data_IF_956320217001
#
_entry.id   IF_956320217001
#
_cell.length_a   1.000
_cell.length_b   1.000
_cell.length_c   1.000
_cell.angle_alpha   90.00
_cell.angle_beta   90.00
_cell.angle_gamma   90.00
#
_symmetry.space_group_name_H-M   'P 1'
#
loop_
_entity.id
_entity.type
_entity.pdbx_description
1 polymer ?
#
# COMPACT_ATOMS: atom_id res chain seq x y z
N UNK A 1 -41.18 23.01 -15.77
CA UNK A 1 -41.27 22.52 -14.51
C UNK A 1 -40.05 21.25 -14.48
N UNK A 2 -39.29 21.16 -13.72
CA UNK A 2 -38.06 20.10 -13.27
C UNK A 2 -37.04 20.16 -13.46
N UNK A 3 -36.54 21.39 -14.52
CA UNK A 3 -35.37 20.91 -15.21
C UNK A 3 -34.92 22.23 -14.09
N UNK A 4 -35.32 23.44 -13.64
CA UNK A 4 -35.01 24.82 -12.82
C UNK A 4 -34.39 24.48 -11.62
N UNK A 5 -34.15 23.28 -11.18
CA UNK A 5 -33.43 23.09 -10.07
C UNK A 5 -32.14 22.60 -9.80
N UNK A 6 -31.72 22.42 -11.52
CA UNK A 6 -29.97 21.92 -11.27
C UNK A 6 -29.56 23.28 -12.00
N UNK A 7 -29.99 23.68 -12.52
CA UNK A 7 -29.80 25.11 -13.54
C UNK A 7 -29.48 26.01 -12.30
N UNK A 8 -29.94 26.47 -11.04
CA UNK A 8 -29.51 27.23 -9.98
C UNK A 8 -28.57 27.33 -9.06
N UNK A 9 -28.39 25.14 -9.17
CA UNK A 9 -27.39 24.86 -8.24
C UNK A 9 -25.86 24.46 -8.84
N UNK A 10 -25.94 24.45 -10.38
CA UNK A 10 -25.35 23.98 -11.18
C UNK A 10 -25.20 23.92 -12.61
N UNK A 11 -24.74 24.96 -12.79
CA UNK A 11 -24.02 25.40 -14.29
C UNK A 11 -23.30 24.25 -14.98
N UNK A 12 -23.55 24.41 -16.13
CA UNK A 12 -23.24 23.10 -16.81
C UNK A 12 -21.61 23.14 -16.80
N UNK A 13 -20.38 23.50 -16.74
CA UNK A 13 -19.32 23.70 -16.31
C UNK A 13 -19.02 23.25 -15.07
N UNK A 14 -19.89 23.59 -13.87
CA UNK A 14 -19.52 23.20 -12.53
C UNK A 14 -19.99 21.65 -12.91
N UNK A 15 -21.33 20.88 -12.99
CA UNK A 15 -21.41 19.61 -13.68
C UNK A 15 -20.10 18.79 -13.89
N UNK A 16 -19.53 19.60 -15.05
CA UNK A 16 -18.72 18.57 -16.31
C UNK A 16 -17.35 18.53 -15.16
N UNK A 17 -17.01 19.76 -14.74
CA UNK A 17 -15.69 19.58 -13.36
C UNK A 17 -16.18 18.62 -12.24
N UNK A 18 -16.74 18.50 -12.26
CA UNK A 18 -17.37 17.72 -10.26
C UNK A 18 -17.98 16.05 -11.02
N UNK A 19 -18.04 16.04 -12.44
CA UNK A 19 -18.20 14.16 -12.84
C UNK A 19 -16.46 14.33 -13.09
N UNK A 20 -15.69 15.09 -13.60
CA UNK A 20 -14.63 14.84 -14.34
C UNK A 20 -13.98 14.37 -12.42
N UNK A 21 -13.84 15.11 -11.58
CA UNK A 21 -13.47 15.03 -10.34
C UNK A 21 -13.88 13.84 -9.65
N UNK A 22 -15.02 13.44 -9.67
CA UNK A 22 -15.94 12.26 -9.33
C UNK A 22 -15.38 11.10 -9.60
N UNK A 23 -14.26 11.15 -11.31
CA UNK A 23 -13.95 10.33 -12.16
C UNK A 23 -12.45 10.00 -11.81
N UNK A 24 -11.82 11.16 -11.04
CA UNK A 24 -10.78 10.78 -11.35
C UNK A 24 -10.45 10.42 -9.72
N UNK A 25 -11.52 10.76 -9.11
CA UNK A 25 -11.11 9.86 -7.13
C UNK A 25 -11.46 8.90 -7.15
N UNK A 26 -12.67 8.44 -8.42
CA UNK A 26 -13.95 7.06 -8.64
C UNK A 26 -12.88 5.70 -8.74
N UNK A 27 -11.35 6.33 -9.76
CA UNK A 27 -10.58 5.32 -10.16
C UNK A 27 -11.40 4.21 -11.28
N UNK A 28 -12.11 4.90 -11.81
CA UNK A 28 -12.82 3.45 -12.93
C UNK A 28 -11.92 3.50 -14.23
N UNK A 29 -10.94 2.55 -13.80
CA UNK A 29 -9.84 2.00 -14.42
C UNK A 29 -8.86 1.77 -13.11
N UNK A 30 -7.67 0.72 -14.04
CA UNK A 30 -7.08 -0.46 -12.98
C UNK A 30 -6.09 0.77 -12.44
N UNK A 31 -5.77 1.78 -12.85
CA UNK A 31 -4.45 2.81 -11.97
C UNK A 31 -4.50 4.02 -11.23
N UNK A 32 -5.44 4.66 -11.52
CA UNK A 32 -5.30 5.82 -10.40
C UNK A 32 -6.46 6.52 -9.75
N UNK A 33 -6.21 6.56 -8.74
CA UNK A 33 -7.34 6.79 -7.46
C UNK A 33 -6.56 8.01 -6.70
N UNK A 34 -7.02 9.24 -6.86
CA UNK A 34 -6.13 10.64 -6.57
C UNK A 34 -6.12 10.52 -5.56
N UNK A 35 -6.44 9.24 -4.33
CA UNK A 35 -6.01 9.27 -2.99
C UNK A 35 -4.34 8.49 -3.03
N UNK A 36 -4.55 7.32 -4.24
CA UNK A 36 -3.32 6.38 -4.06
C UNK A 36 -2.32 7.58 -4.66
N UNK A 37 -2.44 8.25 -6.03
CA UNK A 37 -1.49 9.17 -6.97
C UNK A 37 -1.00 10.40 -5.29
N UNK A 38 -1.57 10.54 -4.77
CA UNK A 38 -1.21 11.60 -3.50
C UNK A 38 -0.12 11.24 -2.40
N UNK A 39 -0.71 9.62 -1.92
CA UNK A 39 -0.31 8.73 -1.19
C UNK A 39 0.82 8.65 -2.13
N UNK A 40 1.26 8.02 -3.01
CA UNK A 40 2.79 7.48 -3.75
C UNK A 40 3.73 8.82 -4.08
N UNK A 41 3.15 10.17 -4.72
CA UNK A 41 3.69 11.42 -4.28
C UNK A 41 4.47 11.84 -2.85
N UNK A 42 3.80 11.36 -1.91
CA UNK A 42 4.22 11.51 -0.42
C UNK A 42 5.19 10.97 -0.04
N UNK A 43 5.22 9.32 -0.32
CA UNK A 43 5.75 9.19 -0.34
C UNK A 43 7.36 8.95 -0.65
N UNK A 44 7.31 8.95 -1.88
CA UNK A 44 8.26 9.56 -2.93
C UNK A 44 9.05 10.86 -2.06
N UNK A 45 7.98 12.02 -1.64
CA UNK A 45 8.63 13.16 -1.72
C UNK A 45 9.55 13.10 0.06
N UNK A 46 9.04 12.11 0.61
CA UNK A 46 9.82 11.59 2.23
C UNK A 46 10.34 10.90 1.84
N UNK A 47 11.07 10.01 1.00
CA UNK A 47 12.10 9.50 0.93
C UNK A 47 13.19 10.93 0.16
N UNK A 48 13.00 11.06 -0.85
CA UNK A 48 13.81 12.09 -1.35
C UNK A 48 14.10 12.86 -0.37
N UNK A 49 13.68 13.34 0.78
CA UNK A 49 13.44 14.63 2.08
C UNK A 49 14.84 13.42 3.18
N UNK A 50 14.17 12.41 3.23
CA UNK A 50 14.91 11.60 3.87
C UNK A 50 16.38 11.40 3.59
N UNK A 51 16.38 11.27 2.20
CA UNK A 51 17.55 10.55 1.81
C UNK A 51 18.86 11.72 1.43
N UNK A 52 18.27 13.22 0.81
CA UNK A 52 19.04 14.38 1.54
C UNK A 52 19.73 14.83 2.10
N UNK A 53 18.69 14.72 3.35
CA UNK A 53 19.03 15.18 4.92
C UNK A 53 20.40 14.20 5.53
N UNK A 54 20.19 12.98 4.96
CA UNK A 54 21.16 12.18 5.79
C UNK A 54 22.38 11.91 4.56
N UNK A 55 22.54 12.25 3.35
CA UNK A 55 23.90 12.42 2.80
C UNK A 55 24.03 13.73 3.13
N UNK A 56 23.27 14.80 3.46
CA UNK A 56 23.83 16.19 3.63
C UNK A 56 24.57 16.56 5.03
N UNK A 57 23.91 15.90 6.15
CA UNK A 57 24.36 15.43 7.93
C UNK A 57 25.79 14.42 7.81
N UNK A 58 25.62 13.40 6.70
CA UNK A 58 27.11 12.95 6.75
C UNK A 58 27.18 11.55 7.85
N UNK A 59 25.41 11.02 8.05
CA UNK A 59 25.15 10.50 9.51
C UNK A 59 26.07 8.99 9.59
N UNK A 60 27.27 8.93 10.34
CA UNK A 60 28.08 7.84 10.23
C UNK A 60 27.07 6.57 10.78
N UNK A 61 27.75 5.21 9.95
CA UNK A 61 27.20 4.12 10.07
C UNK A 61 27.70 3.88 11.90
N UNK A 62 27.74 4.58 12.48
CA UNK A 62 27.32 4.26 14.12
C UNK A 62 26.17 3.21 14.89
N UNK A 63 26.47 2.00 15.68
CA UNK A 63 25.38 1.18 15.61
C UNK A 63 24.28 2.24 16.08
N UNK A 64 24.65 2.70 17.08
CA UNK A 64 23.31 3.32 17.74
C UNK A 64 22.85 4.80 17.62
N UNK A 65 23.50 5.23 16.16
CA UNK A 65 22.50 6.22 15.68
C UNK A 65 21.59 5.45 14.34
N UNK A 66 22.17 4.48 13.66
CA UNK A 66 21.16 3.70 13.30
C UNK A 66 19.84 3.19 13.68
N UNK A 67 19.92 2.92 15.16
CA UNK A 67 18.58 2.71 15.70
C UNK A 67 17.21 3.52 15.66
N UNK A 68 18.29 4.96 16.28
CA UNK A 68 17.03 5.94 16.67
C UNK A 68 17.09 6.49 15.14
N UNK A 69 18.03 6.83 14.12
CA UNK A 69 17.64 6.81 12.91
C UNK A 69 16.25 5.99 11.87
N UNK A 70 16.46 5.13 12.60
CA UNK A 70 15.31 3.97 11.93
C UNK A 70 14.27 4.13 11.91
N UNK A 71 14.04 4.16 13.71
CA UNK A 71 12.45 4.36 14.16
C UNK A 71 12.48 5.69 13.57
N UNK A 72 13.26 6.87 13.62
CA UNK A 72 12.39 8.35 12.90
C UNK A 72 12.36 7.76 11.42
N UNK A 73 13.04 7.24 11.46
CA UNK A 73 12.65 7.23 9.41
C UNK A 73 11.70 6.19 9.23
N UNK A 74 11.27 5.51 10.28
CA UNK A 74 9.94 4.12 10.05
C UNK A 74 9.01 4.96 10.72
N UNK A 75 8.89 6.23 11.23
CA UNK A 75 7.69 6.87 11.53
C UNK A 75 6.98 7.61 10.26
N UNK A 76 7.95 8.40 9.12
CA UNK A 76 7.60 9.30 8.12
C UNK A 76 7.12 8.36 7.36
N UNK A 77 7.79 6.80 7.37
CA UNK A 77 7.40 5.72 6.31
C UNK A 77 5.92 4.83 6.81
N UNK A 78 5.50 5.10 7.81
CA UNK A 78 4.82 4.26 8.67
C UNK A 78 3.13 4.41 7.75
N UNK A 79 2.46 3.79 7.75
CA UNK A 79 0.65 3.38 6.80
C UNK A 79 0.32 4.85 7.82
N UNK A 80 0.31 4.76 9.04
CA UNK A 80 -0.54 6.02 9.72
C UNK A 80 0.22 7.03 9.66
N UNK A 81 1.25 7.59 9.66
CA UNK A 81 1.85 8.80 9.18
C UNK A 81 1.36 9.20 7.51
N UNK A 82 1.13 8.58 6.64
CA UNK A 82 0.98 8.74 5.17
C UNK A 82 -0.68 8.76 5.13
N UNK A 83 -1.18 8.28 5.41
CA UNK A 83 -2.43 8.47 5.89
C UNK A 83 -3.29 9.72 6.48
N UNK A 84 -2.44 10.55 7.78
CA UNK A 84 -2.77 11.27 7.73
C UNK A 84 -2.48 12.84 7.59
N UNK A 85 -1.05 12.63 6.80
CA UNK A 85 -0.47 13.49 6.21
C UNK A 85 -1.32 13.84 4.37
N UNK A 86 -1.63 12.87 3.98
CA UNK A 86 -2.28 12.43 2.55
C UNK A 86 -4.17 13.32 3.00
N UNK A 87 -4.54 13.14 4.41
CA UNK A 87 -5.84 13.75 4.49
C UNK A 87 -5.79 15.47 4.82
N UNK A 88 -4.25 15.70 5.67
CA UNK A 88 -4.34 17.17 5.59
C UNK A 88 -3.94 17.54 4.12
N UNK A 89 -3.31 16.78 3.89
CA UNK A 89 -2.97 17.36 1.84
C UNK A 89 -4.33 17.67 1.31
N UNK A 90 -5.22 16.93 1.22
CA UNK A 90 -6.65 16.80 0.53
C UNK A 90 -7.51 17.82 1.20
N UNK A 91 -7.83 17.91 2.30
CA UNK A 91 -8.66 18.45 3.58
C UNK A 91 -8.43 20.18 3.87
N UNK A 92 -7.31 20.34 3.53
CA UNK A 92 -6.37 21.76 4.14
C UNK A 92 -7.45 22.75 3.01
N UNK A 93 -6.94 22.67 1.94
CA UNK A 93 -7.43 23.47 0.80
C UNK A 93 -8.75 23.48 0.48
N UNK A 94 -9.56 22.58 0.70
CA UNK A 94 -10.93 22.73 0.30
C UNK A 94 -11.34 23.23 1.88
N UNK A 95 -11.11 23.45 3.16
CA UNK A 95 -11.62 23.89 4.19
C UNK A 95 -11.49 25.24 4.24
N UNK A 96 -10.03 25.38 3.78
CA UNK A 96 -9.53 26.49 3.89
C UNK A 96 -10.37 27.54 2.17
N UNK A 97 -10.87 26.86 1.31
CA UNK A 97 -11.46 27.11 0.45
C UNK A 97 -13.08 27.90 1.25
N UNK A 98 -13.62 26.18 1.85
CA UNK A 98 -14.82 26.96 2.11
C UNK A 98 -14.75 27.83 2.87
N UNK A 99 -14.38 28.06 4.17
CA UNK A 99 -14.43 29.02 5.30
C UNK A 99 -14.18 30.39 4.28
N UNK A 100 -13.04 30.15 3.63
CA UNK A 100 -12.85 31.75 2.82
C UNK A 100 -13.81 31.77 1.82
N UNK A 101 -14.33 31.31 1.78
CA UNK A 101 -15.19 31.72 0.07
C UNK A 101 -16.78 32.00 1.29
N UNK A 102 -17.28 31.39 2.30
CA UNK A 102 -18.52 32.00 3.17
C UNK A 102 -18.49 33.13 3.90
N UNK A 103 -17.35 32.97 4.32
CA UNK A 103 -16.46 34.47 5.29
C UNK A 103 -15.92 35.96 4.25
N UNK A 104 -15.87 35.40 2.75
CA UNK A 104 -15.94 36.73 2.16
C UNK A 104 -17.10 37.84 2.46
N UNK A 105 -16.56 38.97 2.61
CA UNK A 105 -17.26 40.10 2.97
C UNK A 105 -18.24 40.17 1.15
N UNK A 106 -19.74 40.42 2.19
CA UNK A 106 -20.83 40.27 1.12
C UNK A 106 -20.80 42.31 0.82
N UNK A 107 -20.53 42.15 -0.88
CA UNK A 107 -20.54 43.66 -1.19
C UNK A 107 -21.99 44.13 -1.28
N UNK A 108 -22.45 44.94 -0.23
CA UNK A 108 -24.01 45.44 -0.18
C UNK A 108 -23.68 47.13 -1.10
N UNK A 109 -24.38 47.23 -1.76
CA UNK A 109 -24.87 48.68 -2.79
C UNK A 109 -24.88 49.90 -1.76
N UNK A 110 -24.24 50.73 -2.15
CA UNK A 110 -23.97 52.01 -1.27
C UNK A 110 -25.53 52.56 -0.87
N UNK A 111 -26.52 52.50 -2.24
CA UNK A 111 -27.60 53.08 -1.72
C UNK A 111 -28.74 52.51 -0.64
N UNK A 112 -28.34 51.30 -0.81
CA UNK A 112 -29.12 49.99 0.27
C UNK A 112 -28.73 50.66 1.60
N UNK A 113 -29.43 51.41 2.46
CA UNK A 113 -29.41 51.87 3.78
C UNK A 113 -29.61 51.21 4.89
N UNK A 114 -29.42 51.53 6.22
CA UNK A 114 -29.13 50.83 7.77
C UNK A 114 -30.84 50.31 7.91
N UNK A 115 -31.54 48.95 7.28
CA UNK A 115 -32.27 48.51 7.63
C UNK A 115 -33.09 47.05 7.48
N UNK A 116 -33.92 46.58 7.52
CA UNK A 116 -34.37 45.34 7.39
C UNK A 116 -33.85 45.07 5.68
N UNK A 117 -34.15 45.57 4.88
CA UNK A 117 -33.85 45.42 3.30
C UNK A 117 -32.18 45.27 3.28
N UNK A 118 -31.25 45.61 4.39
CA UNK A 118 -30.35 45.45 4.51
C UNK A 118 -29.50 43.90 4.74
N UNK A 119 -30.28 43.13 5.85
CA UNK A 119 -30.19 42.36 6.06
C UNK A 119 -30.78 40.70 5.84
N UNK A 120 -32.16 41.22 4.96
CA UNK A 120 -32.19 40.23 4.13
C UNK A 120 -31.18 39.91 2.84
N UNK A 121 -30.84 40.87 2.36
CA UNK A 121 -29.67 40.58 1.14
C UNK A 121 -28.79 39.95 1.59
N UNK A 122 -28.33 40.62 2.71
CA UNK A 122 -27.25 39.69 3.02
C UNK A 122 -27.74 38.48 3.37
N UNK A 123 -28.08 38.23 4.30
CA UNK A 123 -28.93 36.64 4.07
C UNK A 123 -29.03 35.92 2.57
N UNK A 124 -29.74 36.32 1.63
CA UNK A 124 -29.92 36.00 0.19
C UNK A 124 -28.34 35.62 -0.32
N UNK A 125 -27.79 36.56 -0.37
CA UNK A 125 -26.19 36.24 -1.23
C UNK A 125 -25.68 35.24 0.13
N UNK A 126 -25.83 34.93 1.10
CA UNK A 126 -25.20 33.85 2.12
C UNK A 126 -25.73 32.59 1.79
N UNK A 127 -26.79 32.65 1.40
CA UNK A 127 -27.47 31.32 1.35
C UNK A 127 -27.55 31.12 -0.49
N UNK A 128 -27.39 32.01 -1.18
CA UNK A 128 -26.28 31.83 -2.91
C UNK A 128 -25.46 31.00 -2.72
N UNK A 129 -24.22 31.31 -1.45
CA UNK A 129 -23.00 31.07 -1.09
C UNK A 129 -23.23 29.84 -0.84
N UNK A 130 -24.00 29.52 0.29
CA UNK A 130 -23.92 28.04 0.53
C UNK A 130 -24.63 27.28 -0.43
N UNK A 131 -25.57 27.48 -1.68
CA UNK A 131 -26.05 26.80 -2.36
C UNK A 131 -25.03 26.38 -3.32
N UNK A 132 -24.07 27.90 -3.49
CA UNK A 132 -22.96 27.20 -4.32
C UNK A 132 -21.59 26.51 -3.70
N UNK A 133 -21.43 26.39 -2.37
CA UNK A 133 -20.69 25.31 -1.93
C UNK A 133 -21.31 24.32 -1.56
N UNK A 134 -22.55 23.36 -1.82
CA UNK A 134 -23.00 21.91 -1.60
C UNK A 134 -22.36 21.22 -2.80
N UNK A 135 -21.61 21.36 -3.96
CA UNK A 135 -21.19 20.34 -5.03
C UNK A 135 -19.39 20.17 -4.23
N UNK A 136 -19.19 21.36 -3.21
CA UNK A 136 -17.55 21.11 -2.78
C UNK A 136 -18.00 20.55 -1.50
N UNK A 137 -18.72 20.56 -0.65
CA UNK A 137 -18.99 19.40 0.15
C UNK A 137 -19.34 17.70 0.13
N UNK A 138 -20.13 17.91 -1.42
CA UNK A 138 -20.61 16.43 -1.61
C UNK A 138 -18.99 15.71 -2.31
N UNK A 139 -18.50 16.01 -2.65
CA UNK A 139 -16.98 16.20 -3.43
C UNK A 139 -16.26 15.77 -1.87
N UNK A 140 -16.12 16.66 -0.81
CA UNK A 140 -15.45 16.25 0.14
C UNK A 140 -15.86 15.00 1.07
N UNK A 141 -17.11 14.96 1.33
CA UNK A 141 -18.07 13.95 1.82
C UNK A 141 -17.72 12.18 1.24
N UNK A 142 -17.39 12.90 -0.61
CA UNK A 142 -17.37 11.76 -1.29
C UNK A 142 -16.08 10.89 -1.14
N UNK A 143 -15.10 12.03 -0.89
CA UNK A 143 -13.51 11.86 -0.42
C UNK A 143 -13.54 10.66 0.77
N UNK A 144 -14.35 11.59 1.72
CA UNK A 144 -14.51 10.70 2.95
C UNK A 144 -14.96 9.00 2.84
N UNK A 145 -15.91 8.79 1.79
CA UNK A 145 -16.67 8.03 1.83
C UNK A 145 -15.56 6.82 0.98
N UNK A 146 -14.94 7.09 0.29
CA UNK A 146 -13.97 6.40 -0.39
C UNK A 146 -12.87 6.06 0.37
N UNK A 147 -12.70 7.09 1.53
CA UNK A 147 -11.34 6.58 2.57
C UNK A 147 -11.75 5.76 3.40
N UNK A 148 -12.90 5.25 3.57
CA UNK A 148 -13.36 4.70 4.87
C UNK A 148 -13.65 3.54 3.66
N UNK A 149 -14.13 3.34 2.66
CA UNK A 149 -14.43 2.11 2.10
C UNK A 149 -13.18 2.06 1.62
N UNK A 150 -12.00 2.23 1.05
CA UNK A 150 -10.49 1.82 0.73
C UNK A 150 -10.12 1.58 2.02
N UNK A 151 -10.49 1.78 3.59
CA UNK A 151 -10.02 1.15 4.11
C UNK A 151 -10.27 -0.56 4.92
N UNK A 152 -11.24 -0.72 3.81
CA UNK A 152 -11.95 -2.04 4.25
C UNK A 152 -11.45 -2.54 3.07
N UNK A 153 -11.33 -2.10 2.16
CA UNK A 153 -9.81 -2.79 1.10
C UNK A 153 -8.48 -3.11 0.92
N UNK A 154 -7.59 -2.04 1.91
CA UNK A 154 -6.25 -1.71 2.51
C UNK A 154 -5.94 -2.96 3.74
N UNK A 155 -7.39 -3.68 3.36
CA UNK A 155 -6.94 -5.40 4.16
C UNK A 155 -7.26 -6.37 2.78
N UNK A 156 -6.72 -5.74 1.56
CA UNK A 156 -6.61 -6.62 0.88
C UNK A 156 -6.43 -7.97 1.53
N UNK A 157 -7.50 -9.24 1.74
CA UNK A 157 -7.27 -10.29 2.18
C UNK A 157 -5.98 -11.41 1.47
N UNK A 158 -4.91 -10.93 2.53
CA UNK A 158 -3.85 -11.65 2.25
C UNK A 158 -3.73 -12.69 2.01
N UNK A 159 -3.81 -13.43 1.56
CA UNK A 159 -3.56 -15.14 0.81
C UNK A 159 -2.22 -15.77 1.63
N UNK A 160 -2.73 -15.95 2.82
CA UNK A 160 -1.24 -16.77 3.47
C UNK A 160 -1.42 -18.62 4.48
N UNK A 161 -1.62 -19.26 3.27
CA UNK A 161 -2.03 -20.25 3.60
C UNK A 161 -1.23 -21.05 4.71
N UNK A 162 -1.76 -22.28 5.65
CA UNK A 162 -0.88 -22.96 6.83
C UNK A 162 -0.30 -23.88 5.64
N UNK A 163 1.17 -23.77 6.44
CA UNK A 163 2.29 -24.49 5.94
C UNK A 163 2.29 -25.87 5.59
N UNK A 164 2.04 -26.67 4.78
CA UNK A 164 1.94 -27.92 4.30
C UNK A 164 2.90 -28.91 4.84
N UNK A 165 3.07 -29.54 6.25
CA UNK A 165 4.15 -30.46 6.82
C UNK A 165 4.41 -31.94 5.43
N UNK A 166 5.54 -31.36 5.44
CA UNK A 166 6.29 -32.53 4.07
C UNK A 166 7.11 -33.64 4.57
N UNK A 167 7.49 -34.88 4.84
CA UNK A 167 8.37 -35.92 5.24
C UNK A 167 9.71 -35.69 4.08
N UNK A 168 10.65 -35.54 5.25
CA UNK A 168 11.66 -35.46 4.64
C UNK A 168 12.45 -37.03 4.30
N UNK A 169 12.41 -37.70 3.14
CA UNK A 169 13.07 -38.75 2.56
C UNK A 169 14.73 -38.93 1.90
N UNK A 170 15.06 -39.12 2.89
CA UNK A 170 16.83 -39.00 2.36
C UNK A 170 17.18 -37.38 2.33
N UNK A 171 18.48 -36.90 0.98
CA UNK A 171 19.06 -35.63 0.90
C UNK A 171 18.05 -34.83 0.34
N UNK A 172 17.44 -35.32 -0.30
CA UNK A 172 16.06 -34.26 -1.41
C UNK A 172 14.68 -34.07 -1.08
N UNK A 173 14.49 -33.14 -0.58
CA UNK A 173 12.87 -33.16 -0.57
C UNK A 173 11.88 -33.04 -2.00
N UNK A 174 11.01 -33.40 -2.44
CA UNK A 174 10.41 -33.95 -3.85
C UNK A 174 9.08 -33.11 -3.54
N UNK A 175 8.73 -32.49 -4.19
CA UNK A 175 7.72 -31.68 -4.00
C UNK A 175 6.59 -31.93 -5.70
N UNK A 176 5.42 -32.82 -5.53
CA UNK A 176 4.77 -32.98 -6.43
C UNK A 176 4.66 -31.80 -7.42
N UNK A 177 4.57 -31.55 -8.74
CA UNK A 177 3.63 -30.25 -9.15
C UNK A 177 2.33 -30.54 -9.00
N UNK A 178 1.41 -31.53 -8.99
CA UNK A 178 0.31 -31.51 -8.88
C UNK A 178 0.13 -32.73 -8.01
N UNK A 179 -0.72 -32.41 -6.89
CA UNK A 179 -1.44 -33.04 -5.46
C UNK A 179 -2.76 -33.29 -5.54
N UNK A 180 -3.82 -34.14 -4.48
CA UNK A 180 -4.45 -33.85 -4.31
C UNK A 180 -5.26 -32.78 -3.63
N UNK A 181 -4.04 -32.15 -3.10
CA UNK A 181 -3.69 -31.10 -2.08
C UNK A 181 -3.35 -29.62 -2.56
N UNK A 182 -2.53 -29.64 -3.73
CA UNK A 182 -1.94 -28.49 -4.36
C UNK A 182 -2.09 -28.83 -5.78
N UNK A 183 -1.93 -27.35 -6.36
CA UNK A 183 -1.33 -27.36 -7.80
C UNK A 183 -0.12 -26.06 -7.92
N UNK A 184 1.01 -26.41 -8.15
CA UNK A 184 2.45 -25.55 -7.73
C UNK A 184 2.04 -24.73 -9.29
N UNK A 185 0.90 -24.86 -10.06
CA UNK A 185 0.80 -23.75 -11.47
C UNK A 185 -0.42 -23.41 -11.39
N UNK A 186 -1.25 -23.53 -9.87
CA UNK A 186 -2.40 -22.37 -10.28
C UNK A 186 -2.46 -21.10 -9.73
N UNK A 187 -1.04 -20.35 -9.43
CA UNK A 187 -0.54 -18.56 -9.57
C UNK A 187 -0.73 -18.57 -8.03
N UNK A 188 -1.15 -19.42 -7.35
CA UNK A 188 -1.45 -19.36 -5.60
C UNK A 188 0.14 -19.31 -4.70
N UNK A 189 0.23 -18.69 -3.24
CA UNK A 189 1.68 -19.72 -2.79
C UNK A 189 1.32 -20.25 -2.04
N UNK A 190 2.38 -21.50 -2.38
CA UNK A 190 2.54 -22.76 -1.61
C UNK A 190 3.12 -23.01 -0.83
N UNK A 191 2.73 -23.17 0.73
CA UNK A 191 3.97 -23.19 1.70
C UNK A 191 4.13 -24.44 2.41
N UNK A 192 4.65 -24.97 2.62
CA UNK A 192 5.39 -26.33 2.84
C UNK A 192 6.20 -25.91 4.20
N UNK A 193 6.10 -27.17 5.37
CA UNK A 193 7.04 -27.42 6.63
C UNK A 193 7.78 -28.76 6.63
N UNK A 194 9.00 -28.59 6.87
CA UNK A 194 9.68 -29.77 6.87
C UNK A 194 10.28 -29.54 8.28
N UNK A 195 10.57 -31.29 8.94
CA UNK A 195 11.24 -31.19 10.92
C UNK A 195 12.65 -31.47 10.24
N UNK A 196 13.98 -30.77 10.16
CA UNK A 196 15.04 -30.92 10.10
C UNK A 196 15.61 -30.90 11.12
N UNK A 197 16.42 -31.92 11.95
CA UNK A 197 17.05 -31.87 13.19
C UNK A 197 15.91 -31.35 14.90
N UNK A 198 15.50 -31.60 14.64
CA UNK A 198 13.83 -30.58 15.83
C UNK A 198 13.93 -29.18 14.99
N UNK A 199 14.17 -28.76 14.14
CA UNK A 199 13.80 -27.27 13.52
C UNK A 199 12.43 -27.73 12.55
N UNK A 200 11.79 -26.86 12.95
CA UNK A 200 10.57 -26.76 11.46
C UNK A 200 10.93 -25.57 10.79
N UNK A 201 11.25 -25.97 9.42
CA UNK A 201 12.00 -25.23 8.69
C UNK A 201 11.02 -24.55 7.15
N UNK A 202 10.51 -23.33 7.18
CA UNK A 202 9.14 -23.28 6.63
C UNK A 202 9.83 -22.40 5.03
N UNK A 203 9.14 -23.06 4.04
CA UNK A 203 9.81 -22.32 2.82
C UNK A 203 8.43 -22.63 2.04
N UNK A 204 8.25 -22.06 0.51
CA UNK A 204 7.31 -22.26 -0.07
C UNK A 204 7.84 -21.68 -2.06
N UNK A 205 6.61 -22.48 -2.57
CA UNK A 205 6.78 -22.56 -4.26
C UNK A 205 6.16 -21.86 -4.68
N UNK A 206 6.11 -20.76 -5.74
CA UNK A 206 5.41 -20.02 -6.45
C UNK A 206 5.53 -19.93 -7.68
N UNK A 207 4.22 -19.90 -8.62
CA UNK A 207 4.71 -19.40 -9.93
C UNK A 207 4.66 -18.27 -10.47
N UNK A 208 5.62 -17.76 -10.78
CA UNK A 208 5.89 -16.02 -11.83
C UNK A 208 4.69 -16.29 -12.86
N UNK A 209 4.70 -15.15 -13.17
CA UNK A 209 4.08 -14.25 -14.44
C UNK A 209 4.49 -15.17 -15.75
N UNK A 210 5.96 -15.33 -15.64
CA UNK A 210 6.50 -16.48 -16.87
C UNK A 210 6.19 -17.68 -16.84
N UNK A 211 5.46 -18.29 -15.66
CA UNK A 211 4.93 -19.21 -15.86
C UNK A 211 6.47 -20.34 -14.95
N UNK A 212 6.99 -19.87 -14.94
CA UNK A 212 8.33 -20.68 -14.02
C UNK A 212 7.87 -20.73 -12.65
N UNK A 213 8.09 -21.84 -11.99
CA UNK A 213 8.59 -21.94 -10.50
C UNK A 213 9.77 -21.94 -9.75
N UNK A 214 9.26 -21.21 -8.63
CA UNK A 214 10.47 -20.85 -7.68
C UNK A 214 10.10 -21.20 -6.53
N UNK A 215 11.60 -21.89 -5.65
CA UNK A 215 11.15 -22.06 -4.25
C UNK A 215 12.14 -20.86 -3.50
N UNK A 216 11.70 -20.33 -2.36
CA UNK A 216 11.97 -19.94 -1.63
C UNK A 216 11.90 -20.14 -0.40
N UNK A 217 12.50 -19.96 0.81
CA UNK A 217 12.44 -19.55 2.62
C UNK A 217 11.63 -18.86 2.64
N UNK A 218 10.31 -19.34 3.48
CA UNK A 218 9.47 -18.47 4.20
C UNK A 218 10.06 -17.48 5.33
N UNK A 219 10.78 -16.21 4.37
CA UNK A 219 12.10 -15.85 5.83
C UNK A 219 12.57 -14.79 4.79
N UNK A 220 12.62 -13.91 5.12
CA UNK A 220 13.40 -12.41 5.12
C UNK A 220 14.58 -12.60 5.17
N UNK A 221 15.74 -12.01 3.92
CA UNK A 221 17.10 -11.92 4.42
C UNK A 221 17.34 -10.53 5.52
N UNK A 222 16.74 -9.40 6.13
CA UNK A 222 16.66 -8.19 6.74
C UNK A 222 15.79 -8.04 7.80
N UNK A 223 14.53 -9.02 8.04
CA UNK A 223 13.51 -8.59 8.64
C UNK A 223 13.42 -10.01 9.36
N UNK A 224 13.25 -9.84 10.78
CA UNK A 224 12.53 -11.20 11.13
C UNK A 224 11.63 -12.01 10.42
N UNK A 225 11.60 -13.75 10.76
CA UNK A 225 11.15 -14.57 9.65
C UNK A 225 9.70 -14.90 10.08
N UNK A 226 9.03 -13.56 9.79
CA UNK A 226 7.54 -14.07 10.22
C UNK A 226 6.81 -14.51 9.06
N UNK A 227 7.25 -14.46 7.89
CA UNK A 227 6.88 -15.23 6.57
C UNK A 227 6.48 -14.42 5.53
N UNK A 228 6.01 -14.61 4.13
CA UNK A 228 5.65 -13.77 3.35
C UNK A 228 4.05 -14.12 3.03
N UNK A 229 3.37 -13.42 2.06
CA UNK A 229 1.63 -13.55 2.16
C UNK A 229 1.66 -13.02 0.88
N UNK A 230 0.53 -13.61 0.04
CA UNK A 230 0.07 -13.37 -1.38
C UNK A 230 -0.91 -12.10 -1.34
N UNK A 231 -0.75 -11.13 -2.05
CA UNK A 231 -1.66 -10.44 -2.83
C UNK A 231 -2.38 -10.34 -3.98
N UNK A 232 -2.96 -9.98 -4.00
CA UNK A 232 -3.52 -9.82 -5.72
C UNK A 232 -2.44 -9.56 -6.83
N UNK A 233 -1.27 -8.72 -6.56
CA UNK A 233 -0.07 -8.56 -7.78
C UNK A 233 0.97 -8.58 -6.99
N UNK A 234 1.25 -8.28 -5.63
CA UNK A 234 2.62 -9.37 -5.09
C UNK A 234 2.54 -10.01 -3.86
N UNK A 235 3.66 -10.39 -3.98
CA UNK A 235 4.18 -11.26 -2.43
C UNK A 235 4.44 -10.09 -1.59
N UNK A 236 3.76 -10.50 -0.19
CA UNK A 236 4.54 -9.23 0.72
C UNK A 236 4.59 -9.72 2.16
N UNK A 237 6.06 -8.63 2.84
CA UNK A 237 6.43 -9.39 3.72
C UNK A 237 5.64 -8.81 5.36
N UNK A 238 5.14 -10.58 5.94
CA UNK A 238 4.02 -9.97 7.17
C UNK A 238 4.52 -9.11 7.88
N UNK A 239 6.26 -9.04 8.17
CA UNK A 239 6.60 -7.81 8.95
C UNK A 239 6.64 -7.11 8.61
N UNK A 240 7.67 -5.95 7.74
CA UNK A 240 7.95 -4.84 7.31
C UNK A 240 6.55 -4.40 5.63
N UNK A 241 5.74 -5.34 5.78
CA UNK A 241 4.79 -5.03 4.66
C UNK A 241 5.00 -4.45 3.53
N UNK A 242 6.71 -4.70 2.92
CA UNK A 242 7.05 -4.20 1.76
C UNK A 242 5.88 -5.11 0.59
N UNK A 243 5.72 -4.64 -0.33
CA UNK A 243 5.32 -5.40 -1.69
C UNK A 243 6.28 -5.64 -2.16
N UNK A 244 6.47 -6.70 -2.76
CA UNK A 244 7.79 -7.50 -3.77
C UNK A 244 6.78 -7.84 -5.24
N UNK A 245 7.67 -7.24 -6.03
CA UNK A 245 7.28 -7.59 -7.59
C UNK A 245 7.77 -9.63 -7.74
N UNK A 246 6.39 -10.07 -8.10
CA UNK A 246 6.23 -11.43 -8.55
C UNK A 246 7.54 -11.79 -9.63
N UNK A 247 7.74 -10.81 -10.47
CA UNK A 247 8.97 -11.54 -11.42
C UNK A 247 10.21 -11.45 -10.39
N UNK A 248 10.60 -10.75 -9.49
CA UNK A 248 11.61 -10.28 -8.69
C UNK A 248 11.89 -11.75 -7.33
N UNK A 249 10.64 -12.67 -7.54
CA UNK A 249 10.92 -13.78 -6.94
C UNK A 249 12.00 -15.00 -7.52
N UNK A 250 13.05 -15.54 -6.22
CA UNK A 250 13.98 -16.47 -6.75
C UNK A 250 15.22 -15.41 -7.04
N UNK A 251 15.44 -14.11 -6.76
CA UNK A 251 16.21 -13.01 -6.85
C UNK A 251 16.46 -12.53 -5.36
N UNK A 252 17.87 -12.92 -4.85
CA UNK A 252 18.27 -12.36 -3.43
C UNK A 252 18.08 -10.90 -3.37
N UNK A 253 18.23 -10.36 -1.68
CA UNK A 253 18.70 -8.87 -1.71
C UNK A 253 17.54 -8.58 -1.16
N UNK A 254 17.26 -7.03 -0.05
CA UNK A 254 16.50 -6.46 0.50
C UNK A 254 15.26 -7.45 1.41
N UNK A 255 14.09 -6.83 0.76
CA UNK A 255 13.05 -7.34 1.58
C UNK A 255 12.51 -8.46 0.46
N UNK A 256 13.17 -9.26 -0.18
CA UNK A 256 12.69 -10.27 -1.33
C UNK A 256 12.90 -11.66 -0.89
N UNK A 257 12.46 -12.37 -0.68
CA UNK A 257 12.11 -14.02 0.33
C UNK A 257 13.52 -14.47 -0.52
N UNK A 258 14.30 -14.82 0.65
CA UNK A 258 15.75 -15.86 0.36
C UNK A 258 15.29 -17.09 -0.73
N UNK A 259 16.07 -17.29 -1.86
CA UNK A 259 15.96 -18.28 -3.11
C UNK A 259 16.50 -19.20 -2.22
N UNK A 260 15.66 -20.41 -2.74
CA UNK A 260 16.51 -21.54 -2.86
C UNK A 260 16.71 -21.87 -4.04
N UNK A 261 17.75 -22.94 -4.07
CA UNK A 261 18.45 -24.13 -5.59
C UNK A 261 17.44 -24.77 -5.70
N UNK A 262 16.49 -24.58 -6.37
CA UNK A 262 15.81 -25.97 -6.41
C UNK A 262 15.85 -26.37 -8.36
N UNK A 263 16.10 -27.62 -8.41
CA UNK A 263 15.46 -28.23 -9.60
C UNK A 263 13.84 -28.92 -9.81
N UNK A 264 13.55 -28.05 -11.18
CA UNK A 264 12.00 -27.72 -11.44
C UNK A 264 11.97 -28.86 -12.66
N UNK A 265 11.25 -30.27 -12.38
CA UNK A 265 11.19 -30.94 -13.30
C UNK A 265 9.62 -30.72 -14.03
N UNK A 266 9.30 -31.90 -15.09
CA UNK A 266 7.98 -31.72 -15.56
C UNK A 266 6.92 -32.70 -14.29
N UNK A 267 7.56 -33.14 -12.92
CA UNK A 267 6.56 -34.01 -12.13
C UNK A 267 7.01 -33.10 -10.91
N UNK A 268 8.45 -32.91 -10.88
CA UNK A 268 8.60 -32.52 -9.10
C UNK A 268 9.25 -31.18 -8.89
N UNK A 269 9.45 -30.49 -8.37
CA UNK A 269 10.28 -29.23 -7.42
C UNK A 269 10.89 -30.17 -6.10
N UNK A 270 12.56 -29.89 -6.73
CA UNK A 270 13.08 -30.59 -5.56
C UNK A 270 14.51 -29.68 -5.23
N UNK A 271 14.20 -29.64 -3.67
CA UNK A 271 14.82 -28.95 -2.87
C UNK A 271 16.21 -29.67 -2.07
N UNK A 272 17.56 -29.63 -2.37
CA UNK A 272 18.01 -30.59 -0.69
C UNK A 272 18.09 -29.66 0.86
N UNK A 273 18.14 -30.83 1.50
CA UNK A 273 17.82 -30.60 3.02
C UNK A 273 19.03 -30.13 3.48
N UNK A 274 20.30 -30.13 3.01
CA UNK A 274 21.28 -29.35 3.83
C UNK A 274 21.47 -28.07 3.11
N UNK A 275 20.99 -27.42 1.99
CA UNK A 275 21.06 -26.13 1.79
C UNK A 275 19.88 -25.26 2.77
N UNK A 276 18.44 -25.70 2.74
CA UNK A 276 17.69 -25.55 3.38
C UNK A 276 18.17 -25.10 5.00
N UNK A 277 18.83 -26.24 5.73
CA UNK A 277 19.36 -26.53 6.93
C UNK A 277 20.36 -25.00 6.98
N UNK A 278 20.82 -24.84 6.08
CA UNK A 278 21.88 -23.72 6.19
C UNK A 278 21.42 -22.81 5.76
N UNK A 279 20.87 -22.26 5.35
CA UNK A 279 19.96 -20.90 4.93
C UNK A 279 19.00 -20.81 6.22
N UNK A 280 18.33 -21.24 6.82
CA UNK A 280 17.54 -21.42 8.17
C UNK A 280 18.58 -20.90 8.93
N UNK A 281 19.18 -21.53 9.46
CA UNK A 281 20.21 -21.66 10.48
C UNK A 281 21.36 -20.08 10.68
N UNK A 282 20.95 -19.27 9.03
CA UNK A 282 21.93 -18.03 8.49
C UNK A 282 20.64 -17.53 9.24
N UNK A 283 19.35 -17.48 9.10
CA UNK A 283 18.32 -16.59 9.46
C UNK A 283 18.17 -16.18 10.87
N UNK A 284 18.04 -17.50 11.75
CA UNK A 284 18.04 -17.76 12.72
C UNK A 284 19.29 -16.50 13.38
N UNK A 285 20.99 -16.73 13.00
CA UNK A 285 21.76 -16.20 13.69
C UNK A 285 21.92 -14.85 12.85
N UNK A 286 20.77 -14.15 12.37
CA UNK A 286 20.76 -12.70 11.80
C UNK A 286 22.13 -12.64 11.12
N UNK A 287 22.61 -13.43 10.43
CA UNK A 287 23.60 -13.57 9.72
C UNK A 287 23.76 -13.77 7.74
N UNK A 288 22.54 -13.26 7.68
CA UNK A 288 21.82 -13.79 6.14
C UNK A 288 22.45 -13.59 5.17
N UNK A 289 23.57 -12.13 5.07
CA UNK A 289 24.03 -11.46 4.22
C UNK A 289 25.28 -12.40 3.77
N UNK A 290 26.28 -13.06 4.62
CA UNK A 290 27.26 -13.95 4.20
C UNK A 290 26.97 -15.38 3.44
N UNK A 291 25.80 -15.56 3.27
CA UNK A 291 25.72 -17.30 3.15
C UNK A 291 24.82 -17.00 1.38
N UNK A 292 24.64 -15.98 1.22
CA UNK A 292 23.49 -15.79 -0.24
C UNK A 292 24.54 -15.45 -1.43
N UNK A 293 26.11 -14.81 -0.91
CA UNK A 293 27.54 -14.68 -1.85
C UNK A 293 27.79 -16.12 -2.29
#
# INVERSE_FOLDING_TARGET
GRFSFLGDYFQWPQFFLISALLKLISGTGTEFSLVRAVQKGLTKFNHDIIHQTFVTIMVPDHPILTTTAWNFIGFFFSDTFTIYTTLLVLWVPLVLFIVRYYNAPVPVPEDMGKGPRRRLYIKSVKMARLRKLLPVVVVALYVVGAWFSGRASSVQALYNPEPLPLVVEGEVISIPISDQKWDLRDGALHKFVVNVKGQDIRFFVFQRPDGSLVACLDACEICPPEGYAQSERFMVCLYCRTPIDFESLGRAGGCNPIPLNATVTDKDVRVRVDELLKKWTSVKKGKTKEVIR
#
